data_IF_710278670711
#
_entry.id   IF_710278670711
#
_cell.length_a   1.000
_cell.length_b   1.000
_cell.length_c   1.000
_cell.angle_alpha   90.00
_cell.angle_beta   90.00
_cell.angle_gamma   90.00
#
_symmetry.space_group_name_H-M   'P 1'
#
loop_
_entity.id
_entity.type
_entity.pdbx_description
1 polymer ?
#
# COMPACT_ATOMS: atom_id res chain seq x y z
N UNK A 1 -37.86 -14.56 -21.05
CA UNK A 1 -36.36 -14.78 -20.91
C UNK A 1 -36.59 -13.35 -20.30
N UNK A 2 -36.01 -13.42 -19.22
CA UNK A 2 -35.78 -12.47 -18.05
C UNK A 2 -33.86 -12.46 -18.46
N UNK A 3 -33.99 -10.98 -18.71
CA UNK A 3 -32.91 -10.02 -18.80
C UNK A 3 -32.52 -9.97 -17.34
N UNK A 4 -31.03 -10.89 -17.60
CA UNK A 4 -30.44 -11.25 -16.32
C UNK A 4 -29.57 -10.03 -16.12
N UNK A 5 -29.66 -9.03 -15.01
CA UNK A 5 -28.86 -8.36 -14.13
C UNK A 5 -27.35 -8.10 -14.20
N UNK A 6 -26.92 -8.83 -15.05
CA UNK A 6 -25.18 -9.21 -15.45
C UNK A 6 -24.30 -8.29 -15.57
N UNK A 7 -24.88 -6.98 -16.63
CA UNK A 7 -24.11 -5.62 -16.75
C UNK A 7 -24.47 -4.45 -15.66
N UNK A 8 -25.75 -4.64 -14.79
CA UNK A 8 -25.24 -3.73 -13.76
C UNK A 8 -24.04 -4.30 -12.77
N UNK A 9 -24.09 -5.25 -12.25
CA UNK A 9 -22.82 -5.92 -11.11
C UNK A 9 -21.47 -5.73 -11.80
N UNK A 10 -21.35 -5.91 -13.22
CA UNK A 10 -20.13 -5.63 -13.59
C UNK A 10 -19.33 -3.98 -13.63
N UNK A 11 -21.10 -2.90 -13.82
CA UNK A 11 -20.27 -1.80 -14.17
C UNK A 11 -20.62 -0.77 -12.89
N UNK A 12 -20.83 -1.17 -11.72
CA UNK A 12 -20.90 -0.83 -10.00
C UNK A 12 -19.91 -1.66 -9.31
N UNK A 13 -19.29 -2.53 -10.02
CA UNK A 13 -17.94 -2.87 -9.59
C UNK A 13 -16.66 -2.74 -9.77
N UNK A 14 -16.72 -2.01 -11.10
CA UNK A 14 -15.44 -1.20 -12.20
C UNK A 14 -14.99 -0.29 -11.47
N UNK A 15 -15.96 0.65 -10.85
CA UNK A 15 -15.09 1.64 -9.92
C UNK A 15 -14.62 1.42 -9.20
N UNK A 16 -15.29 0.73 -7.68
CA UNK A 16 -15.03 0.22 -6.40
C UNK A 16 -13.29 -0.29 -6.88
N UNK A 17 -13.07 -0.80 -7.88
CA UNK A 17 -12.20 -2.01 -8.28
C UNK A 17 -10.85 -1.14 -8.97
N UNK A 18 -11.47 0.17 -9.60
CA UNK A 18 -10.01 0.94 -9.71
C UNK A 18 -10.17 1.49 -8.47
N UNK A 19 -10.40 2.41 -7.93
CA UNK A 19 -10.55 3.31 -6.39
C UNK A 19 -9.22 1.94 -5.61
N UNK A 20 -9.87 0.79 -5.51
CA UNK A 20 -9.24 -0.13 -4.66
C UNK A 20 -7.81 -0.03 -5.43
N UNK A 21 -7.32 -0.29 -6.45
CA UNK A 21 -6.46 -0.03 -7.07
C UNK A 21 -5.46 0.78 -7.28
N UNK A 22 -6.22 2.12 -7.08
CA UNK A 22 -5.42 3.29 -7.23
C UNK A 22 -4.82 3.48 -5.45
N UNK A 23 -5.70 3.03 -4.86
CA UNK A 23 -5.46 2.86 -3.30
C UNK A 23 -4.31 2.04 -2.74
N UNK A 24 -4.28 0.82 -3.45
CA UNK A 24 -3.44 -0.03 -3.33
C UNK A 24 -1.97 0.65 -3.84
N UNK A 25 -1.78 1.08 -4.79
CA UNK A 25 -0.19 1.73 -5.41
C UNK A 25 0.02 2.78 -5.05
N UNK A 26 -1.44 3.92 -4.40
CA UNK A 26 -0.96 5.55 -3.35
C UNK A 26 -0.67 5.12 -2.46
N UNK A 27 -0.78 4.22 -1.79
CA UNK A 27 -0.17 4.22 -0.28
C UNK A 27 1.70 3.99 -0.01
N UNK A 28 1.70 2.76 -0.78
CA UNK A 28 3.40 3.03 -1.02
C UNK A 28 3.64 4.22 -1.35
N UNK A 29 3.33 4.76 -2.16
CA UNK A 29 4.11 6.00 -3.02
C UNK A 29 3.54 7.65 -1.89
N UNK A 30 2.95 7.80 -1.53
CA UNK A 30 2.65 8.50 -0.79
C UNK A 30 3.46 8.55 1.06
N UNK A 31 3.39 7.46 1.24
CA UNK A 31 4.09 6.97 2.58
C UNK A 31 5.68 6.67 2.84
N UNK A 32 5.96 6.76 0.98
CA UNK A 32 7.19 6.61 0.83
C UNK A 32 8.12 8.41 0.71
N UNK A 33 6.56 9.52 0.46
CA UNK A 33 6.83 10.48 0.32
C UNK A 33 7.18 11.42 1.45
N UNK A 34 6.03 10.80 2.43
CA UNK A 34 6.42 11.31 3.58
C UNK A 34 7.92 10.72 4.26
N UNK A 35 7.89 9.60 4.59
CA UNK A 35 9.15 9.07 4.98
C UNK A 35 10.45 10.27 4.30
N UNK A 36 10.55 10.22 2.98
CA UNK A 36 11.52 11.23 2.81
C UNK A 36 11.44 12.21 2.85
N UNK A 37 10.54 13.09 2.94
CA UNK A 37 10.39 14.38 4.20
C UNK A 37 10.59 14.34 5.05
N UNK A 38 10.21 13.48 6.04
CA UNK A 38 10.71 12.93 7.65
C UNK A 38 12.01 13.22 7.66
N UNK A 39 12.81 12.50 6.91
CA UNK A 39 14.53 12.58 6.86
C UNK A 39 15.15 13.59 6.98
N UNK A 40 14.85 14.11 5.87
CA UNK A 40 15.48 15.12 5.41
C UNK A 40 14.99 17.06 5.96
N UNK A 41 14.10 16.54 6.87
CA UNK A 41 13.98 17.75 7.70
C UNK A 41 14.02 17.41 9.30
N UNK A 42 15.24 18.80 9.52
CA UNK A 42 15.41 17.96 11.04
C UNK A 42 14.25 18.29 12.26
N UNK A 43 13.35 19.59 11.76
CA UNK A 43 12.52 19.49 12.50
C UNK A 43 11.24 18.72 13.03
N UNK A 44 11.45 17.43 12.44
CA UNK A 44 10.81 15.98 12.17
C UNK A 44 11.73 15.06 12.67
N UNK A 45 12.92 15.09 12.98
CA UNK A 45 13.81 13.51 13.46
C UNK A 45 13.01 13.04 14.71
N UNK A 46 12.60 13.41 15.61
CA UNK A 46 12.22 13.36 16.81
C UNK A 46 10.75 12.51 16.46
N UNK A 47 10.41 12.40 15.16
CA UNK A 47 8.89 12.10 14.74
C UNK A 47 9.40 10.99 14.04
N UNK A 48 10.37 10.79 13.56
CA UNK A 48 11.16 9.83 12.28
C UNK A 48 10.75 8.42 12.72
N UNK A 49 10.60 8.09 13.96
CA UNK A 49 10.73 6.54 14.27
C UNK A 49 9.21 6.09 14.35
N UNK A 50 8.37 7.39 14.84
CA UNK A 50 7.16 7.13 14.69
C UNK A 50 6.25 7.35 13.42
N UNK A 51 6.67 7.88 12.35
CA UNK A 51 6.63 8.31 10.73
C UNK A 51 6.95 6.45 10.00
N UNK A 52 8.21 6.20 10.68
CA UNK A 52 8.72 4.54 10.12
C UNK A 52 7.35 3.85 10.75
N UNK A 53 7.20 3.93 11.93
CA UNK A 53 5.75 3.04 12.65
C UNK A 53 5.12 2.56 11.48
N UNK A 54 4.45 4.41 10.98
CA UNK A 54 2.72 4.48 10.35
C UNK A 54 3.58 3.93 9.17
N UNK A 55 4.61 4.19 8.16
CA UNK A 55 4.35 3.50 7.22
C UNK A 55 4.64 2.35 6.76
N UNK A 56 5.82 1.64 8.13
CA UNK A 56 5.40 0.27 8.07
C UNK A 56 3.97 -0.33 8.58
N UNK A 57 3.16 0.12 9.35
CA UNK A 57 2.04 -0.48 9.35
C UNK A 57 0.90 -0.41 8.38
N UNK A 58 0.84 1.09 7.50
CA UNK A 58 0.00 1.18 6.31
C UNK A 58 0.87 0.01 5.02
N UNK A 59 1.99 0.01 4.75
CA UNK A 59 2.10 -1.00 3.57
C UNK A 59 1.94 -2.57 4.10
N UNK A 60 1.99 -2.80 5.60
CA UNK A 60 1.62 -4.12 5.49
C UNK A 60 0.64 -4.08 5.88
N UNK A 61 -1.00 -3.53 6.62
CA UNK A 61 -2.04 -3.42 5.92
C UNK A 61 -2.34 -3.56 4.58
N UNK A 62 -1.55 -2.74 3.12
CA UNK A 62 -1.95 -2.72 2.19
C UNK A 62 -1.14 -4.18 1.66
N UNK A 63 -0.08 -4.47 2.06
CA UNK A 63 0.09 -6.16 1.56
C UNK A 63 -0.56 -7.43 1.79
N UNK A 64 -1.22 -7.21 3.23
CA UNK A 64 -2.08 -8.21 3.65
C UNK A 64 -3.43 -8.37 3.03
N UNK A 65 -3.89 -6.57 2.81
CA UNK A 65 -4.95 -6.67 2.03
C UNK A 65 -4.77 -7.35 0.09
N UNK A 66 -3.90 -6.91 -0.34
CA UNK A 66 -3.54 -7.73 -1.32
C UNK A 66 -3.32 -9.44 -1.15
N UNK A 67 -3.12 -10.05 -0.39
CA UNK A 67 -2.57 -11.44 -0.49
C UNK A 67 -3.80 -11.76 0.31
N UNK A 68 -4.80 -11.00 0.56
CA UNK A 68 -6.26 -11.93 0.82
C UNK A 68 -7.03 -11.62 -0.51
N UNK A 69 -7.14 -10.43 -1.37
CA UNK A 69 -7.76 -10.19 -1.80
C UNK A 69 -6.98 -11.90 -3.39
N UNK A 70 -6.02 -11.28 -3.47
CA UNK A 70 -5.21 -12.76 -4.27
C UNK A 70 -5.77 -14.42 -3.92
N UNK A 71 -5.48 -14.52 -2.65
CA UNK A 71 -6.38 -15.55 -1.97
C UNK A 71 -7.69 -15.94 -2.89
N UNK A 72 -8.35 -15.26 -2.09
CA UNK A 72 -9.77 -15.20 -3.27
C UNK A 72 -10.07 -14.86 -4.29
N UNK A 73 -9.05 -14.93 -5.30
CA UNK A 73 -8.83 -14.87 -6.48
C UNK A 73 -10.12 -14.04 -6.98
N UNK A 74 -10.03 -12.64 -6.35
CA UNK A 74 -11.08 -11.80 -6.42
C UNK A 74 -10.47 -10.92 -7.59
N UNK A 75 -11.67 -10.04 -8.14
CA UNK A 75 -11.55 -9.71 -9.43
C UNK A 75 -11.03 -9.60 -10.90
N UNK A 76 -11.61 -8.57 -11.88
CA UNK A 76 -10.54 -9.02 -13.15
C UNK A 76 -9.43 -8.95 -13.54
N UNK A 77 -8.88 -9.45 -14.24
CA UNK A 77 -7.16 -9.33 -14.73
C UNK A 77 -6.62 -8.08 -14.41
N UNK A 78 -7.05 -7.16 -15.46
CA UNK A 78 -6.61 -5.87 -14.96
C UNK A 78 -5.96 -5.19 -13.62
N UNK A 79 -7.40 -5.36 -12.90
CA UNK A 79 -7.40 -5.00 -11.41
C UNK A 79 -6.14 -6.10 -10.44
N UNK A 80 -5.85 -7.38 -10.71
CA UNK A 80 -5.27 -8.28 -10.08
C UNK A 80 -3.95 -7.87 -10.52
N UNK A 81 -3.32 -7.14 -11.72
CA UNK A 81 -1.95 -6.82 -12.20
C UNK A 81 -2.03 -5.58 -11.04
N UNK A 82 -2.99 -4.25 -11.20
CA UNK A 82 -2.24 -3.42 -10.45
C UNK A 82 -1.85 -3.66 -8.61
N UNK A 83 -3.14 -4.32 -8.59
CA UNK A 83 -2.85 -5.60 -6.70
C UNK A 83 -1.22 -5.62 -6.88
N UNK A 84 -0.99 -6.27 -7.92
CA UNK A 84 0.48 -6.72 -7.56
C UNK A 84 1.29 -5.42 -7.45
N UNK A 85 1.09 -4.75 -8.42
CA UNK A 85 2.05 -3.27 -8.20
C UNK A 85 2.16 -2.89 -6.89
N UNK A 86 1.16 -2.91 -6.40
CA UNK A 86 1.24 -2.45 -5.41
C UNK A 86 1.37 -2.77 -3.81
N UNK A 87 1.41 -4.52 -4.27
CA UNK A 87 2.33 -4.89 -3.40
C UNK A 87 3.47 -4.85 -3.14
N UNK A 88 4.02 -5.10 -4.46
CA UNK A 88 5.68 -4.77 -5.11
C UNK A 88 5.94 -3.71 -3.99
N UNK A 89 5.28 -2.27 -4.27
CA UNK A 89 5.93 -1.29 -3.85
C UNK A 89 5.82 -1.39 -2.42
N UNK A 90 4.78 -1.73 -1.75
CA UNK A 90 4.62 -1.67 -0.25
C UNK A 90 5.98 -2.45 0.46
N UNK A 91 5.97 -3.49 -0.57
CA UNK A 91 7.21 -4.98 -0.15
C UNK A 91 8.49 -3.53 0.05
N UNK A 92 9.07 -2.99 -1.09
CA UNK A 92 10.12 -2.21 -1.01
C UNK A 92 10.20 -1.38 0.00
N UNK A 93 8.50 -0.41 0.27
CA UNK A 93 8.76 0.33 1.64
C UNK A 93 8.86 -0.14 2.81
N UNK A 94 8.31 -1.27 2.92
CA UNK A 94 8.72 -2.33 4.60
C UNK A 94 10.26 -2.36 4.11
N UNK A 95 10.89 -2.84 3.61
CA UNK A 95 12.50 -3.16 3.63
C UNK A 95 13.09 -1.81 3.59
N UNK A 96 12.61 -0.80 3.22
CA UNK A 96 13.49 0.30 3.56
C UNK A 96 13.07 1.02 4.71
N UNK A 97 12.05 0.73 5.40
CA UNK A 97 12.01 1.16 6.97
C UNK A 97 12.48 0.03 8.17
N UNK A 98 12.74 -1.35 7.42
CA UNK A 98 13.32 -1.93 7.85
C UNK A 98 14.98 -2.07 8.51
N UNK A 99 16.00 -1.33 7.02
CA UNK A 99 17.00 -0.89 6.54
C UNK A 99 17.35 0.36 7.78
N UNK A 100 16.08 1.23 7.56
CA UNK A 100 16.14 2.53 8.61
C UNK A 100 16.39 1.99 10.09
N UNK A 101 15.52 1.37 10.08
CA UNK A 101 14.98 0.86 11.62
C UNK A 101 16.64 0.48 12.47
N UNK A 102 17.04 -0.35 11.64
CA UNK A 102 18.38 -0.93 12.15
C UNK A 102 19.28 0.01 11.95
N UNK A 103 19.58 0.97 11.26
CA UNK A 103 20.58 1.56 11.02
C UNK A 103 20.19 3.14 12.19
N UNK A 104 18.78 3.30 12.87
CA UNK A 104 18.59 4.63 13.98
C UNK A 104 19.22 3.26 14.99
N UNK A 105 18.81 2.31 14.91
CA UNK A 105 19.00 1.34 16.28
C UNK A 105 20.39 1.21 16.90
N UNK A 106 21.41 1.44 15.49
CA UNK A 106 22.49 1.24 15.65
C UNK A 106 23.42 2.14 16.21
N UNK A 107 22.71 3.77 16.16
CA UNK A 107 23.19 5.11 16.27
C UNK A 107 22.30 5.60 17.76
N UNK A 108 21.87 4.35 18.56
CA UNK A 108 21.98 4.77 19.57
C UNK A 108 20.16 5.84 20.11
N UNK A 109 19.51 5.91 18.56
CA UNK A 109 18.40 6.78 18.81
C UNK A 109 17.11 6.13 19.12
#
# INVERSE_FOLDING_TARGET
MYPSESGTRDRVLGPAHLAAASFGIGVPIVTAGILVVALFSPGLWTSVPLVMLAVFVANAANLIAFLALHRARAGPGPFRSALGIGAVFSGICISAVLVLAAFFARLGA
#
